data_IF_161400233597
#
_entry.id   IF_161400233597
#
_cell.length_a   1.000
_cell.length_b   1.000
_cell.length_c   1.000
_cell.angle_alpha   90.00
_cell.angle_beta   90.00
_cell.angle_gamma   90.00
#
_symmetry.space_group_name_H-M   'P 1'
#
loop_
_entity.id
_entity.type
_entity.pdbx_description
1 polymer ?
#
# COMPACT_ATOMS: atom_id res chain seq x y z
N UNK A 1 3.79 -1.42 9.33
CA UNK A 1 2.13 -1.25 8.51
C UNK A 1 1.30 -1.99 9.23
N UNK A 2 0.21 -1.75 9.04
CA UNK A 2 -1.17 -2.97 9.74
C UNK A 2 -1.86 -3.05 9.08
N UNK A 3 -2.42 -4.67 8.72
CA UNK A 3 -3.96 -4.86 7.68
C UNK A 3 -3.86 -4.43 6.48
N UNK A 4 -2.67 -4.50 5.81
CA UNK A 4 -2.73 -3.76 4.54
C UNK A 4 -2.65 -2.44 4.05
N UNK A 5 -2.63 -1.33 5.53
CA UNK A 5 -2.64 -0.34 5.36
C UNK A 5 -1.21 0.38 6.00
N UNK A 6 -1.02 1.33 5.32
CA UNK A 6 0.26 2.36 6.54
C UNK A 6 -0.62 2.60 7.40
N UNK A 7 0.62 3.35 8.41
CA UNK A 7 0.92 3.55 9.87
C UNK A 7 1.64 4.55 9.24
N UNK A 8 0.89 5.78 8.84
CA UNK A 8 1.03 7.11 8.38
C UNK A 8 1.72 7.73 9.72
N UNK A 9 1.21 7.42 10.97
CA UNK A 9 2.30 8.53 11.98
C UNK A 9 3.94 7.62 12.25
N UNK A 10 3.79 6.32 12.32
CA UNK A 10 5.33 5.62 12.09
C UNK A 10 6.09 5.77 11.16
N UNK A 11 5.34 6.30 9.56
CA UNK A 11 6.65 6.21 8.57
C UNK A 11 6.72 7.71 8.66
N UNK A 12 5.97 8.87 9.45
CA UNK A 12 6.37 9.90 9.78
C UNK A 12 8.07 9.95 10.87
N UNK A 13 7.59 9.24 11.76
CA UNK A 13 8.36 9.01 13.19
C UNK A 13 9.66 8.82 12.85
N UNK A 14 9.94 7.80 11.65
CA UNK A 14 10.82 6.84 10.82
C UNK A 14 11.55 7.50 10.10
N UNK A 15 10.94 8.74 9.75
CA UNK A 15 11.38 9.49 8.24
C UNK A 15 11.43 8.63 6.90
N UNK A 16 10.92 7.82 7.08
CA UNK A 16 10.46 6.68 5.90
C UNK A 16 9.61 7.24 4.50
N UNK A 17 9.67 6.89 3.30
CA UNK A 17 8.90 7.35 2.69
C UNK A 17 8.15 6.28 1.97
N UNK A 18 6.74 6.48 1.83
CA UNK A 18 5.92 5.54 1.25
C UNK A 18 6.59 4.79 -0.46
N UNK A 19 7.73 5.54 -0.68
CA UNK A 19 7.96 4.85 -1.92
C UNK A 19 9.43 3.78 -1.61
N UNK A 20 10.13 4.10 -0.29
CA UNK A 20 10.85 3.02 0.57
C UNK A 20 10.42 1.97 0.58
N UNK A 21 9.33 2.15 1.29
CA UNK A 21 8.86 1.40 2.29
C UNK A 21 8.51 0.28 0.72
N UNK A 22 7.66 0.72 -0.46
CA UNK A 22 6.85 -0.10 -1.34
C UNK A 22 8.28 -0.51 -2.03
N UNK A 23 9.44 -0.51 -2.24
CA UNK A 23 10.85 -0.85 -2.14
C UNK A 23 11.44 -2.13 -1.58
N UNK A 24 10.90 -2.07 0.04
CA UNK A 24 11.60 -3.21 0.56
C UNK A 24 10.33 -4.16 0.06
N UNK A 25 8.58 -4.02 0.19
CA UNK A 25 8.28 -4.80 0.54
C UNK A 25 8.27 -5.42 -0.90
N UNK A 26 8.57 -4.86 -1.82
CA UNK A 26 9.08 -5.07 -3.29
C UNK A 26 10.46 -6.06 -3.46
N UNK A 27 11.05 -5.73 -2.62
CA UNK A 27 12.51 -6.80 -2.04
C UNK A 27 12.42 -8.10 -1.75
N UNK A 28 11.28 -7.83 -1.22
CA UNK A 28 10.64 -8.95 -0.09
C UNK A 28 9.56 -9.95 -1.37
N UNK A 29 9.57 -9.93 -2.45
CA UNK A 29 8.40 -10.74 -2.93
C UNK A 29 6.83 -10.11 -2.70
N UNK A 30 6.44 -9.42 -2.03
CA UNK A 30 5.12 -8.67 -2.20
C UNK A 30 4.87 -8.40 -3.67
N UNK A 31 3.09 -8.23 -3.60
CA UNK A 31 3.26 -7.65 -4.77
C UNK A 31 2.07 -6.70 -4.85
N UNK A 32 1.18 -6.46 -3.56
CA UNK A 32 0.37 -5.82 -3.10
C UNK A 32 0.08 -5.64 -2.15
N UNK A 33 -0.08 -4.20 -0.87
CA UNK A 33 -0.28 -3.98 0.07
C UNK A 33 -0.88 -5.14 1.41
N UNK A 34 -2.21 -5.56 0.42
CA UNK A 34 -3.54 -6.55 1.11
C UNK A 34 -2.68 -7.90 1.26
N UNK A 35 -1.43 -8.02 0.90
CA UNK A 35 -1.05 -9.62 1.25
C UNK A 35 -0.07 -9.43 2.55
N UNK A 36 -0.17 -8.27 3.28
CA UNK A 36 0.65 -7.91 3.99
C UNK A 36 -0.01 -7.54 5.53
N UNK A 37 -0.21 -8.82 6.60
CA UNK A 37 -0.92 -8.78 8.10
C UNK A 37 -0.38 -7.73 9.03
N UNK A 38 1.23 -7.70 8.77
CA UNK A 38 1.88 -6.88 9.83
C UNK A 38 3.18 -6.88 9.27
N UNK A 39 3.36 -5.30 9.37
CA UNK A 39 5.08 -5.00 9.00
C UNK A 39 5.94 -4.58 9.67
N UNK A 40 6.96 -4.63 10.08
CA UNK A 40 7.96 -4.14 11.64
C UNK A 40 8.86 -3.51 10.79
N UNK A 41 9.61 -2.48 11.44
CA UNK A 41 10.39 -1.90 11.08
C UNK A 41 11.77 -2.28 12.52
N UNK A 42 13.23 -2.70 12.04
CA UNK A 42 13.34 -3.43 12.74
C UNK A 42 14.89 -2.20 13.63
N UNK A 43 15.79 -2.52 13.98
CA UNK A 43 16.42 -1.43 14.59
C UNK A 43 17.64 -1.27 13.62
N UNK A 44 17.66 -2.58 13.12
CA UNK A 44 19.24 -2.42 11.48
C UNK A 44 18.64 -1.75 10.18
N UNK A 45 17.16 -1.57 10.03
CA UNK A 45 16.97 -0.65 8.76
C UNK A 45 15.85 -1.96 8.68
N UNK A 46 15.94 -3.08 8.54
CA UNK A 46 15.22 -4.27 7.95
C UNK A 46 13.69 -4.40 8.03
N UNK A 47 12.86 -4.89 7.66
CA UNK A 47 11.55 -4.91 6.98
C UNK A 47 11.18 -6.29 7.76
N UNK A 48 10.69 -7.22 8.65
CA UNK A 48 10.29 -8.22 8.68
C UNK A 48 8.54 -8.29 8.46
N UNK A 49 8.22 -8.97 7.63
CA UNK A 49 6.76 -8.81 7.10
C UNK A 49 6.09 -10.14 7.39
N UNK A 50 5.10 -9.88 7.89
CA UNK A 50 3.77 -11.16 8.14
C UNK A 50 2.96 -11.62 6.94
N UNK A 51 1.98 -12.05 6.28
CA UNK A 51 1.45 -12.20 5.52
C UNK A 51 -0.37 -12.56 5.76
N UNK A 52 -0.82 -12.23 5.43
CA UNK A 52 -1.96 -12.57 5.45
C UNK A 52 -2.34 -14.58 4.82
N UNK A 53 -3.51 -15.11 5.16
CA UNK A 53 -3.48 -16.48 4.55
C UNK A 53 -4.07 -16.28 3.11
N UNK A 54 -3.74 -17.07 2.47
CA UNK A 54 -4.54 -17.10 0.91
C UNK A 54 -6.18 -17.05 1.24
N UNK A 55 -7.29 -17.47 2.34
CA UNK A 55 -8.36 -17.04 1.87
C UNK A 55 -8.47 -15.25 2.87
N UNK A 56 -8.00 -14.98 3.29
CA UNK A 56 -7.90 -13.78 4.48
C UNK A 56 -7.00 -12.62 3.40
N UNK A 57 -6.48 -12.73 1.62
CA UNK A 57 -6.19 -11.63 1.40
C UNK A 57 -6.91 -10.45 1.21
N UNK A 58 -6.96 -9.43 1.08
CA UNK A 58 -7.54 -8.09 1.41
C UNK A 58 -6.89 -7.38 -0.24
N UNK A 59 -7.98 -6.48 -0.87
CA UNK A 59 -7.68 -5.82 -2.06
C UNK A 59 -6.16 -4.52 -1.76
N UNK A 60 -5.24 -4.59 -2.50
CA UNK A 60 -4.29 -3.51 -1.60
C UNK A 60 -3.71 -2.86 -2.83
N UNK A 61 -2.59 -2.00 -2.24
CA UNK A 61 -2.36 -0.97 -3.51
C UNK A 61 -0.97 -1.78 -3.95
N UNK A 62 -0.74 -1.65 -5.84
CA UNK A 62 0.00 -2.38 -5.97
C UNK A 62 1.45 -1.54 -5.45
N UNK A 63 2.84 -2.52 -4.85
CA UNK A 63 3.99 -2.55 -4.78
C UNK A 63 4.78 -1.71 -5.98
N UNK A 64 4.66 -2.02 -7.06
CA UNK A 64 5.21 -1.44 -8.65
C UNK A 64 5.39 0.50 -8.05
N UNK A 65 6.60 0.53 -8.96
CA UNK A 65 6.96 1.64 -9.21
C UNK A 65 5.94 2.95 -10.21
N UNK A 66 5.57 3.80 -10.27
CA UNK A 66 4.67 5.18 -10.56
C UNK A 66 4.87 4.26 -12.35
N UNK A 67 5.70 4.55 -12.70
CA UNK A 67 5.82 4.41 -13.83
C UNK A 67 5.45 2.66 -14.40
N UNK A 68 5.35 1.83 -13.52
CA UNK A 68 4.70 1.04 -13.58
C UNK A 68 2.99 0.43 -13.17
N UNK A 69 2.56 1.48 -12.34
CA UNK A 69 1.49 1.58 -11.41
C UNK A 69 0.16 2.66 -12.26
N UNK A 70 -0.52 2.28 -12.40
CA UNK A 70 -1.82 3.43 -12.87
C UNK A 70 -2.12 4.33 -11.86
N UNK A 71 -1.81 5.48 -11.21
CA UNK A 71 -2.57 6.23 -10.47
C UNK A 71 -3.53 7.55 -11.59
N UNK A 72 -4.78 7.69 -10.58
CA UNK A 72 -5.78 8.58 -11.21
C UNK A 72 -5.49 9.78 -10.34
N UNK A 73 -5.85 10.69 -10.40
CA UNK A 73 -5.89 12.06 -9.74
C UNK A 73 -7.48 12.51 -9.50
N UNK A 74 -8.74 11.29 -10.21
CA UNK A 74 -9.65 11.55 -9.99
C UNK A 74 -10.44 10.41 -10.82
N UNK A 75 -11.08 9.73 -9.95
CA UNK A 75 -11.51 8.55 -10.49
C UNK A 75 -12.74 8.33 -11.74
N UNK A 76 -12.54 8.12 -12.98
CA UNK A 76 -12.72 8.11 -14.07
C UNK A 76 -14.06 7.38 -13.97
N UNK A 77 -14.54 6.63 -13.31
CA UNK A 77 -15.58 5.79 -13.41
C UNK A 77 -16.04 5.27 -11.46
N UNK A 78 -17.24 5.28 -11.16
CA UNK A 78 -17.43 4.46 -9.69
C UNK A 78 -17.24 2.67 -9.79
N UNK A 79 -16.13 2.96 -9.27
CA UNK A 79 -15.40 1.68 -8.76
C UNK A 79 -14.57 1.34 -7.67
N UNK A 80 -13.91 0.01 -7.27
CA UNK A 80 -13.43 -0.18 -5.86
C UNK A 80 -11.93 0.78 -6.42
N UNK A 81 -11.38 1.63 -5.51
CA UNK A 81 -9.80 2.25 -5.74
C UNK A 81 -9.29 2.04 -4.02
N UNK A 82 -7.49 1.72 -4.22
CA UNK A 82 -6.86 2.10 -3.04
C UNK A 82 -6.72 3.63 -3.09
N UNK A 83 -6.27 4.10 -1.69
CA UNK A 83 -5.69 5.07 -1.92
C UNK A 83 -4.02 5.20 -1.72
N UNK A 84 -3.47 5.83 -2.70
CA UNK A 84 -2.18 5.71 -3.02
C UNK A 84 -1.31 5.75 -1.64
N UNK A 85 -1.95 6.91 -0.77
CA UNK A 85 -1.36 7.67 0.45
C UNK A 85 -1.46 6.71 1.39
N UNK A 86 -2.47 6.00 1.88
CA UNK A 86 -2.72 4.91 3.29
C UNK A 86 -3.34 3.64 2.87
N UNK A 87 -3.16 3.01 1.14
CA UNK A 87 -3.75 1.77 1.31
C UNK A 87 -5.15 1.81 1.14
N UNK A 88 -5.96 2.44 1.54
CA UNK A 88 -7.28 1.91 2.27
C UNK A 88 -8.06 1.82 0.76
N UNK A 89 -9.11 0.55 1.24
CA UNK A 89 -9.39 0.45 -0.43
C UNK A 89 -11.22 0.79 -0.08
N UNK A 90 -11.65 1.74 -1.37
CA UNK A 90 -13.09 2.40 -1.14
C UNK A 90 -13.76 2.18 -2.41
N UNK A 91 -15.08 2.16 -2.60
CA UNK A 91 -15.95 2.54 -3.56
C UNK A 91 -15.66 4.02 -3.80
N UNK A 92 -15.31 4.78 -5.02
CA UNK A 92 -15.21 5.73 -5.56
C UNK A 92 -15.70 6.00 -6.99
N UNK A 93 -15.84 7.84 -7.08
CA UNK A 93 -16.18 8.08 -8.51
C UNK A 93 -16.68 9.38 -8.32
N UNK A 94 -15.57 10.25 -9.21
CA UNK A 94 -15.92 11.39 -8.98
C UNK A 94 -14.82 12.17 -7.87
N UNK A 95 -14.27 11.58 -7.24
CA UNK A 95 -13.27 12.34 -6.24
C UNK A 95 -11.93 12.63 -6.37
N UNK A 96 -11.05 14.16 -6.22
CA UNK A 96 -10.03 14.57 -5.93
C UNK A 96 -9.35 13.28 -4.72
N UNK A 97 -7.99 12.65 -5.11
CA UNK A 97 -7.16 12.47 -4.66
C UNK A 97 -6.35 11.39 -5.20
N UNK A 98 -4.94 10.84 -5.06
CA UNK A 98 -4.10 9.94 -5.71
C UNK A 98 -4.81 8.56 -5.77
N UNK A 99 -5.41 7.58 -6.67
CA UNK A 99 -6.04 6.47 -6.58
C UNK A 99 -5.71 5.11 -7.53
N UNK A 100 -5.21 3.96 -7.13
CA UNK A 100 -4.79 2.79 -7.81
C UNK A 100 -6.18 2.57 -8.00
N UNK A 101 -6.13 1.92 -9.03
CA UNK A 101 -7.75 0.89 -9.55
C UNK A 101 -7.44 -0.42 -8.82
N UNK A 102 -8.45 -1.16 -8.52
CA UNK A 102 -8.52 -2.36 -8.09
C UNK A 102 -9.27 -3.45 -8.62
#
# INVERSE_FOLDING_TARGET
>A
MRDGLYELKSLKKLNISSNELLMDLRQQGVEHLGQVSLGLFETDGDLSLYFFGQKDLRPGLSVLPLEHRAEFETAPASALYCCVNCGFAQHRGGSRGRFFPL
#
